data_IF_102307837163
#
_entry.id   IF_102307837163
#
_cell.length_a   1.000
_cell.length_b   1.000
_cell.length_c   1.000
_cell.angle_alpha   90.00
_cell.angle_beta   90.00
_cell.angle_gamma   90.00
#
_symmetry.space_group_name_H-M   'P 1'
#
loop_
_entity.id
_entity.type
_entity.pdbx_description
1 polymer ?
#
# COMPACT_ATOMS: atom_id res chain seq x y z
N UNK A 1 -25.11 79.37 -12.31
CA UNK A 1 -24.07 78.38 -11.17
C UNK A 1 -24.65 76.88 -11.34
N UNK A 2 -23.14 76.23 -12.20
CA UNK A 2 -23.48 75.08 -12.44
C UNK A 2 -22.42 74.10 -12.21
N UNK A 3 -22.68 72.88 -11.54
CA UNK A 3 -22.13 72.51 -10.12
C UNK A 3 -21.67 70.92 -11.00
N UNK A 4 -20.23 71.04 -11.17
CA UNK A 4 -19.60 70.37 -12.21
C UNK A 4 -19.59 68.63 -10.73
N UNK A 5 -19.76 67.69 -11.12
CA UNK A 5 -19.56 66.39 -10.38
C UNK A 5 -18.94 65.63 -11.34
N UNK A 6 -17.61 65.67 -10.62
CA UNK A 6 -16.71 64.70 -10.82
C UNK A 6 -16.65 63.04 -10.11
N UNK A 7 -17.11 62.32 -11.24
CA UNK A 7 -17.01 60.49 -11.14
C UNK A 7 -15.39 60.25 -10.92
N UNK A 8 -15.48 59.77 -9.93
CA UNK A 8 -13.82 59.00 -9.55
C UNK A 8 -14.09 57.52 -9.74
N UNK A 9 -13.80 57.22 -11.02
CA UNK A 9 -13.71 55.39 -11.36
C UNK A 9 -12.61 54.73 -10.10
N UNK A 10 -12.82 54.14 -9.35
CA UNK A 10 -12.31 53.32 -8.55
C UNK A 10 -11.50 51.59 -9.35
N UNK A 11 -11.09 51.85 -10.08
CA UNK A 11 -10.29 50.43 -10.59
C UNK A 11 -9.92 49.31 -9.50
N UNK A 12 -10.57 48.55 -9.23
CA UNK A 12 -10.05 47.25 -8.16
C UNK A 12 -9.35 46.70 -9.09
N UNK A 13 -8.26 46.27 -9.03
CA UNK A 13 -7.24 45.19 -9.26
C UNK A 13 -7.89 43.96 -8.92
N UNK A 14 -8.15 43.75 -9.03
CA UNK A 14 -8.51 41.94 -8.22
C UNK A 14 -6.83 41.25 -9.04
N UNK A 15 -5.37 41.59 -8.13
CA UNK A 15 -5.09 40.23 -8.35
C UNK A 15 -5.13 38.72 -7.78
N UNK A 16 -5.46 37.91 -8.87
CA UNK A 16 -5.53 36.56 -8.79
C UNK A 16 -3.96 36.38 -8.48
N UNK A 17 -3.86 36.13 -7.28
CA UNK A 17 -2.61 35.02 -6.58
C UNK A 17 -2.60 33.42 -7.47
N UNK A 18 -2.43 33.30 -8.43
CA UNK A 18 -2.15 31.74 -8.68
C UNK A 18 -1.22 31.56 -7.65
N UNK A 19 -2.35 30.25 -6.77
CA UNK A 19 -1.39 29.09 -6.00
C UNK A 19 -0.21 28.39 -6.90
N UNK A 20 1.16 28.46 -6.32
CA UNK A 20 2.08 27.81 -6.55
C UNK A 20 1.51 26.28 -8.03
N UNK A 21 1.87 26.29 -8.74
CA UNK A 21 1.79 25.54 -9.52
C UNK A 21 2.72 24.49 -8.72
N UNK A 22 2.63 23.55 -7.99
CA UNK A 22 3.32 22.35 -7.77
C UNK A 22 3.92 21.84 -8.89
N UNK A 23 5.16 21.94 -9.12
CA UNK A 23 5.96 21.66 -10.38
C UNK A 23 6.44 20.05 -9.88
N UNK A 24 5.84 19.56 -10.63
CA UNK A 24 5.96 17.95 -10.83
C UNK A 24 7.34 17.17 -10.97
N UNK A 25 8.03 17.35 -9.91
CA UNK A 25 9.59 16.82 -9.91
C UNK A 25 9.87 15.39 -9.77
N UNK A 26 10.20 15.09 -11.06
CA UNK A 26 10.59 13.46 -11.01
C UNK A 26 12.14 13.63 -10.75
N UNK A 27 12.61 13.24 -9.52
CA UNK A 27 14.13 13.59 -9.17
C UNK A 27 14.62 12.22 -9.68
N UNK A 28 15.33 12.26 -11.13
CA UNK A 28 15.94 11.69 -11.34
C UNK A 28 17.82 11.22 -11.20
N UNK A 29 18.18 10.53 -10.05
CA UNK A 29 19.33 10.14 -9.65
C UNK A 29 20.02 9.41 -10.56
N UNK A 30 19.57 8.35 -11.80
CA UNK A 30 20.27 7.46 -12.22
C UNK A 30 19.56 7.61 -13.91
N UNK A 31 20.51 7.62 -15.17
CA UNK A 31 20.16 7.76 -16.32
C UNK A 31 19.24 6.55 -16.48
N UNK A 32 19.39 5.47 -15.57
CA UNK A 32 18.45 4.03 -16.00
C UNK A 32 16.78 4.25 -15.49
N UNK A 33 16.79 5.55 -14.57
CA UNK A 33 14.84 6.35 -14.89
C UNK A 33 14.72 6.42 -16.06
N UNK A 34 15.29 6.90 -16.95
CA UNK A 34 14.40 7.80 -18.07
C UNK A 34 14.28 6.64 -18.73
N UNK A 35 14.20 5.02 -18.86
CA UNK A 35 13.78 3.90 -19.36
C UNK A 35 12.28 3.60 -18.77
N UNK A 36 12.07 4.04 -17.33
CA UNK A 36 11.15 3.70 -16.33
C UNK A 36 10.00 4.97 -16.22
N UNK A 37 10.62 6.12 -16.56
CA UNK A 37 9.86 7.48 -15.98
C UNK A 37 9.52 8.27 -17.66
N UNK A 38 8.63 8.23 -18.01
CA UNK A 38 8.58 9.21 -19.32
C UNK A 38 9.24 10.68 -19.09
N UNK A 39 9.88 11.44 -19.60
CA UNK A 39 10.10 12.83 -19.68
C UNK A 39 9.25 13.52 -19.58
N UNK A 40 7.28 12.73 -19.75
CA UNK A 40 6.49 14.06 -19.75
C UNK A 40 5.67 13.62 -18.72
N UNK A 41 5.87 12.49 -18.10
CA UNK A 41 4.87 11.62 -17.30
C UNK A 41 4.29 12.81 -16.16
N UNK A 42 3.66 12.67 -15.88
CA UNK A 42 2.39 13.40 -15.13
C UNK A 42 1.88 13.01 -14.25
N UNK A 43 2.06 13.17 -12.68
CA UNK A 43 1.55 13.09 -11.15
C UNK A 43 0.10 13.37 -11.07
N UNK A 44 -0.93 12.45 -11.55
CA UNK A 44 -2.07 13.06 -11.30
C UNK A 44 -2.93 13.01 -9.86
N UNK A 45 -3.57 13.86 -9.36
CA UNK A 45 -4.72 13.45 -8.20
C UNK A 45 -5.50 12.96 -8.57
N UNK A 46 -5.92 11.93 -8.25
CA UNK A 46 -7.53 11.83 -8.74
C UNK A 46 -8.41 10.95 -8.06
N UNK A 47 -8.64 11.15 -6.53
CA UNK A 47 -9.11 11.35 -5.43
C UNK A 47 -8.64 12.58 -4.26
N UNK A 48 -9.40 12.84 -3.14
CA UNK A 48 -9.18 13.42 -2.03
C UNK A 48 -10.00 13.76 -0.89
N UNK A 49 -9.97 13.96 0.21
CA UNK A 49 -10.70 14.41 1.27
C UNK A 49 -10.93 13.15 2.16
N UNK A 50 -9.95 12.37 2.23
CA UNK A 50 -9.79 11.13 3.20
C UNK A 50 -9.57 11.35 4.53
N UNK A 51 -9.91 10.66 5.62
CA UNK A 51 -9.69 10.92 6.69
C UNK A 51 -7.44 10.44 7.10
N UNK A 52 -7.26 11.38 6.74
CA UNK A 52 -5.28 10.87 7.40
C UNK A 52 -4.76 10.06 6.73
N UNK A 53 -5.41 8.48 6.29
CA UNK A 53 -4.62 7.44 5.87
C UNK A 53 -5.31 6.30 4.40
N UNK A 54 -4.55 6.96 3.41
CA UNK A 54 -5.42 6.20 2.68
C UNK A 54 -4.07 4.95 2.34
N UNK A 55 -4.48 3.45 2.25
CA UNK A 55 -3.85 2.78 2.28
C UNK A 55 -4.18 1.17 0.91
N UNK A 56 -3.23 0.33 0.93
CA UNK A 56 -3.63 -0.95 0.24
C UNK A 56 -4.09 -0.74 -1.03
N UNK A 57 -3.40 0.05 -2.00
CA UNK A 57 -4.05 0.28 -3.31
C UNK A 57 -4.23 -1.19 -4.23
N UNK A 58 -5.40 -1.35 -4.64
CA UNK A 58 -5.50 -2.18 -5.62
C UNK A 58 -6.02 -2.69 -6.86
N UNK A 59 -6.03 -2.44 -8.01
CA UNK A 59 -6.19 -2.40 -9.14
C UNK A 59 -7.40 -4.14 -9.36
N UNK A 60 -8.65 -4.06 -9.66
CA UNK A 60 -9.37 -5.02 -9.91
C UNK A 60 -9.27 -5.47 -11.33
N UNK A 61 -9.46 -6.50 -11.57
CA UNK A 61 -10.00 -6.89 -12.78
C UNK A 61 -10.99 -6.30 -13.96
N UNK A 62 -12.12 -6.11 -12.72
CA UNK A 62 -13.31 -5.17 -13.13
C UNK A 62 -12.76 -3.65 -13.87
N UNK A 63 -11.56 -3.27 -13.72
CA UNK A 63 -11.04 -2.03 -14.14
C UNK A 63 -10.87 -0.48 -13.02
N UNK A 64 -11.35 -1.37 -11.82
CA UNK A 64 -11.65 -0.30 -10.33
C UNK A 64 -10.30 -0.33 -9.67
N UNK A 65 -10.15 0.95 -9.02
CA UNK A 65 -9.03 0.87 -8.15
C UNK A 65 -9.79 0.64 -7.01
N UNK A 66 -9.48 -0.23 -5.78
CA UNK A 66 -9.88 -0.32 -4.49
C UNK A 66 -8.96 0.04 -3.50
N UNK A 67 -9.09 0.73 -2.47
CA UNK A 67 -8.05 1.14 -1.45
C UNK A 67 -8.45 1.14 -0.01
N UNK A 68 -7.47 1.33 0.58
CA UNK A 68 -8.12 1.43 2.55
C UNK A 68 -7.94 2.64 3.02
N UNK A 69 -9.16 3.59 3.31
CA UNK A 69 -9.37 4.25 4.28
C UNK A 69 -9.02 4.39 5.73
N UNK A 70 -8.44 3.92 6.53
CA UNK A 70 -8.67 2.93 7.57
C UNK A 70 -8.67 3.91 8.92
N UNK A 71 -8.50 5.47 9.11
CA UNK A 71 -9.30 5.60 9.91
C UNK A 71 -10.72 5.84 10.07
N UNK A 72 -11.58 5.73 8.75
CA UNK A 72 -12.97 5.76 8.71
C UNK A 72 -12.93 4.12 8.42
N UNK A 73 -12.61 3.28 8.86
CA UNK A 73 -13.03 1.43 8.69
C UNK A 73 -13.30 1.44 7.14
N UNK A 74 -12.71 1.83 6.57
CA UNK A 74 -13.33 1.74 5.33
C UNK A 74 -12.32 1.01 4.29
N UNK A 75 -13.49 0.26 3.30
CA UNK A 75 -12.44 -0.10 1.94
C UNK A 75 -13.16 1.01 1.19
N UNK A 76 -12.28 1.62 0.09
CA UNK A 76 -13.00 2.29 -0.81
C UNK A 76 -12.66 1.89 -2.08
N UNK A 77 -13.66 2.61 -3.60
CA UNK A 77 -13.32 2.00 -4.85
C UNK A 77 -13.39 3.63 -5.51
N UNK A 78 -12.09 3.52 -6.12
CA UNK A 78 -12.66 4.42 -7.50
C UNK A 78 -12.57 4.16 -8.53
N UNK A 79 -14.25 4.80 -9.41
CA UNK A 79 -14.03 4.21 -10.76
C UNK A 79 -13.53 4.89 -11.76
N UNK A 80 -12.86 5.09 -12.60
CA UNK A 80 -12.15 6.02 -13.68
C UNK A 80 -14.24 6.32 -14.27
N UNK A 81 -13.66 7.71 -14.46
CA UNK A 81 -14.78 8.75 -14.69
C UNK A 81 -15.80 8.92 -13.78
N UNK A 82 -16.12 8.34 -12.72
CA UNK A 82 -17.20 8.37 -11.60
C UNK A 82 -17.04 8.43 -10.29
N UNK A 83 -15.35 8.69 -9.78
CA UNK A 83 -14.71 8.94 -9.05
C UNK A 83 -15.01 8.04 -7.84
N UNK A 84 -14.35 8.36 -6.42
CA UNK A 84 -14.39 7.63 -5.35
C UNK A 84 -15.60 7.53 -4.68
N UNK A 85 -16.00 6.26 -4.08
CA UNK A 85 -17.01 5.77 -2.81
C UNK A 85 -16.74 4.92 -1.99
N UNK A 86 -17.12 4.60 -0.87
CA UNK A 86 -17.23 3.21 -0.11
C UNK A 86 -17.99 2.43 -0.56
N UNK A 87 -16.99 1.28 -0.71
CA UNK A 87 -17.30 -0.14 -0.97
C UNK A 87 -17.89 -1.19 0.38
N UNK A 88 -16.95 -1.14 1.06
CA UNK A 88 -17.07 -2.14 2.31
C UNK A 88 -16.84 -1.07 3.50
N UNK A 89 -18.09 -1.31 4.47
CA UNK A 89 -17.88 -0.80 6.08
C UNK A 89 -18.77 -1.26 6.57
N UNK A 90 -18.15 -2.19 7.98
CA UNK A 90 -16.85 -1.58 8.63
C UNK A 90 -15.59 -2.72 7.82
N UNK A 91 -14.58 -2.18 7.07
CA UNK A 91 -13.60 -3.10 6.59
C UNK A 91 -12.56 -4.01 7.86
N UNK A 92 -12.33 -3.24 9.03
CA UNK A 92 -11.62 -3.54 10.00
C UNK A 92 -12.37 -3.98 10.98
N UNK A 93 -12.22 -3.41 12.19
CA UNK A 93 -13.14 -3.42 13.38
C UNK A 93 -14.26 -3.07 13.49
N UNK A 94 -15.08 -4.42 13.91
CA UNK A 94 -16.61 -4.46 13.54
C UNK A 94 -17.18 -4.97 15.27
N UNK A 95 -16.58 -4.34 16.49
CA UNK A 95 -17.11 -4.58 17.84
C UNK A 95 -18.16 -3.28 17.67
N UNK A 96 -18.90 -3.62 19.01
CA UNK A 96 -19.97 -2.90 19.51
C UNK A 96 -19.47 -1.48 19.55
N UNK A 97 -18.38 -1.30 20.66
CA UNK A 97 -17.53 -0.34 21.19
C UNK A 97 -16.96 0.23 20.17
N UNK A 98 -16.82 1.60 20.32
CA UNK A 98 -15.36 2.29 19.55
C UNK A 98 -14.33 1.80 19.98
N UNK A 99 -13.92 1.70 18.60
CA UNK A 99 -12.13 1.09 18.14
C UNK A 99 -11.30 1.87 19.05
N UNK A 100 -10.14 1.53 20.24
CA UNK A 100 -9.37 2.31 21.43
C UNK A 100 -8.32 2.99 20.90
N UNK A 101 -7.72 2.47 19.35
CA UNK A 101 -6.67 2.62 18.60
C UNK A 101 -7.41 3.87 17.41
N UNK A 102 -5.85 4.54 16.51
CA UNK A 102 -6.16 5.35 15.75
C UNK A 102 -7.05 4.79 14.42
N UNK A 103 -6.66 3.41 14.46
CA UNK A 103 -6.78 2.54 12.81
C UNK A 103 -7.47 1.30 13.02
N UNK A 104 -8.81 1.63 12.70
CA UNK A 104 -10.18 1.04 13.25
C UNK A 104 -9.98 -0.24 11.79
N UNK A 105 -9.89 0.48 10.73
CA UNK A 105 -9.67 -0.08 9.28
C UNK A 105 -8.95 -1.35 8.46
N UNK A 106 -9.11 -1.98 7.59
CA UNK A 106 -8.16 -2.94 7.10
C UNK A 106 -7.03 -1.45 6.49
N UNK A 107 -5.60 -2.62 5.76
CA UNK A 107 -4.92 -2.43 5.10
C UNK A 107 -4.46 -2.53 3.83
N UNK A 108 -3.36 -3.96 3.86
CA UNK A 108 -2.92 -3.81 2.43
C UNK A 108 -3.83 -4.74 1.57
N UNK A 109 -4.25 -5.07 0.38
CA UNK A 109 -4.91 -5.48 -0.55
C UNK A 109 -3.97 -6.18 -1.68
N UNK A 110 -4.28 -7.21 -1.82
CA UNK A 110 -3.82 -7.83 -2.99
C UNK A 110 -5.06 -8.59 -3.78
N UNK A 111 -4.38 -8.81 -5.10
CA UNK A 111 -5.55 -10.23 -5.84
C UNK A 111 -5.13 -11.81 -6.17
N UNK A 112 -5.87 -12.51 -5.97
CA UNK A 112 -5.25 -13.70 -6.53
C UNK A 112 -5.42 -13.94 -7.87
N UNK A 113 -5.10 -15.00 -8.68
CA UNK A 113 -5.05 -15.12 -10.01
C UNK A 113 -6.56 -15.36 -10.18
N UNK A 114 -7.88 -15.52 -9.57
CA UNK A 114 -9.19 -15.33 -9.71
C UNK A 114 -9.88 -14.57 -9.51
N UNK A 115 -8.78 -13.19 -9.59
CA UNK A 115 -9.66 -12.04 -9.48
C UNK A 115 -9.99 -11.49 -7.90
N UNK A 116 -10.51 -12.34 -6.92
CA UNK A 116 -10.40 -12.32 -5.85
C UNK A 116 -9.31 -11.33 -4.83
N UNK A 117 -10.08 -10.26 -3.80
CA UNK A 117 -9.18 -9.61 -3.52
C UNK A 117 -9.29 -10.00 -2.13
N UNK A 118 -7.73 -10.40 -1.84
CA UNK A 118 -7.47 -10.68 -0.61
C UNK A 118 -6.88 -9.50 0.35
N UNK A 119 -7.36 -9.48 2.01
CA UNK A 119 -6.98 -8.17 2.44
C UNK A 119 -6.86 -8.43 3.92
N UNK A 120 -5.79 -7.65 4.45
CA UNK A 120 -5.17 -7.16 5.55
C UNK A 120 -5.84 -6.34 6.63
N UNK A 121 -6.99 -7.32 7.44
CA UNK A 121 -7.51 -6.68 8.13
C UNK A 121 -7.06 -6.26 9.05
N UNK A 122 -6.08 -5.65 9.53
CA UNK A 122 -5.60 -4.96 10.42
C UNK A 122 -6.05 -4.83 12.09
N UNK A 123 -7.18 -3.87 12.03
CA UNK A 123 -7.89 -4.21 13.37
C UNK A 123 -8.50 -5.50 14.06
N UNK A 124 -8.92 -5.83 12.47
CA UNK A 124 -9.80 -7.29 12.77
C UNK A 124 -9.07 -8.78 13.06
N UNK A 125 -7.10 -8.04 13.17
CA UNK A 125 -6.41 -9.14 13.46
C UNK A 125 -6.57 -10.03 12.90
N UNK A 126 -6.71 -10.36 11.17
CA UNK A 126 -6.86 -11.46 10.54
C UNK A 126 -5.98 -11.29 9.13
N UNK A 127 -6.72 -11.86 8.37
CA UNK A 127 -6.33 -11.93 6.68
C UNK A 127 -7.37 -12.41 6.38
N UNK A 128 -7.86 -11.94 5.50
CA UNK A 128 -9.76 -12.18 4.89
C UNK A 128 -9.45 -12.10 3.32
N UNK A 129 -11.03 -12.64 2.46
CA UNK A 129 -10.83 -12.56 1.06
C UNK A 129 -11.99 -12.47 0.80
N UNK A 130 -12.47 -11.22 -0.13
CA UNK A 130 -13.58 -11.09 -0.86
C UNK A 130 -13.81 -12.02 -2.36
N UNK A 131 -14.41 -12.63 -2.21
CA UNK A 131 -14.89 -13.72 -3.34
C UNK A 131 -15.21 -12.75 -4.34
N UNK A 132 -15.79 -11.75 -3.93
CA UNK A 132 -16.25 -11.20 -5.30
C UNK A 132 -15.88 -9.22 -5.13
N UNK A 133 -15.72 -8.75 -5.99
CA UNK A 133 -15.88 -6.77 -5.76
C UNK A 133 -17.10 -6.62 -5.58
N UNK A 134 -17.80 -6.65 -4.69
CA UNK A 134 -18.95 -5.98 -4.44
C UNK A 134 -19.48 -5.64 -2.90
N UNK A 135 -20.31 -4.82 -2.34
CA UNK A 135 -20.72 -4.49 -1.04
C UNK A 135 -21.14 -5.77 -0.63
N UNK A 136 -21.89 -6.54 -1.24
CA UNK A 136 -22.69 -8.01 -0.69
C UNK A 136 -21.73 -8.84 -0.43
N UNK A 137 -20.38 -8.88 -1.26
CA UNK A 137 -19.48 -10.32 -1.12
C UNK A 137 -19.62 -11.24 0.20
N UNK A 138 -19.23 -12.13 -0.17
CA UNK A 138 -18.91 -13.35 0.83
C UNK A 138 -17.35 -13.31 1.47
N UNK A 139 -17.31 -12.93 2.99
CA UNK A 139 -15.96 -12.93 3.34
C UNK A 139 -15.55 -13.91 3.82
N UNK A 140 -14.51 -14.36 3.39
CA UNK A 140 -13.60 -15.93 3.84
C UNK A 140 -12.86 -15.70 5.05
N UNK A 141 -12.36 -15.74 6.24
CA UNK A 141 -11.42 -15.72 6.75
C UNK A 141 -10.55 -16.78 6.19
N UNK A 142 -8.81 -16.20 6.10
CA UNK A 142 -7.55 -17.29 5.57
C UNK A 142 -7.12 -17.89 6.77
N UNK A 143 -6.20 -16.19 7.54
CA UNK A 143 -5.94 -16.76 8.50
C UNK A 143 -6.11 -15.45 10.07
N UNK A 144 -6.06 -16.11 10.63
CA UNK A 144 -6.70 -15.56 12.30
C UNK A 144 -5.06 -15.74 13.38
N UNK A 145 -5.46 -16.78 13.66
CA UNK A 145 -4.53 -17.05 14.63
C UNK A 145 -2.90 -18.01 14.38
N UNK A 146 -1.87 -18.34 14.90
CA UNK A 146 -0.52 -18.79 14.36
C UNK A 146 -0.19 -19.21 16.46
N UNK A 147 -0.22 -20.62 16.18
CA UNK A 147 -0.04 -21.52 17.19
C UNK A 147 -1.08 -21.44 18.55
N UNK A 148 -2.10 -21.00 18.12
CA UNK A 148 -3.15 -20.69 18.98
C UNK A 148 -3.37 -18.70 19.90
N UNK A 149 -2.47 -18.37 19.34
CA UNK A 149 -2.39 -16.80 19.75
C UNK A 149 -2.64 -15.90 18.58
N UNK A 150 -3.47 -14.64 19.17
CA UNK A 150 -4.13 -14.17 17.67
C UNK A 150 -3.05 -13.57 16.84
N UNK A 151 -2.74 -13.16 15.37
CA UNK A 151 -1.63 -12.37 14.69
C UNK A 151 -1.99 -11.45 15.14
N UNK A 152 -1.06 -10.07 15.14
CA UNK A 152 -0.97 -8.85 15.54
C UNK A 152 -1.57 -7.76 15.23
N UNK A 153 -1.65 -7.44 13.43
CA UNK A 153 -2.66 -6.55 12.55
C UNK A 153 -1.95 -6.70 11.62
N UNK A 154 -2.06 -8.08 10.59
CA UNK A 154 -1.93 -7.91 9.11
C UNK A 154 -1.77 -6.97 8.41
N UNK A 155 -0.47 -6.81 7.74
CA UNK A 155 -0.36 -4.94 7.37
C UNK A 155 -0.37 -5.38 5.43
N UNK A 156 0.93 -5.98 4.80
CA UNK A 156 0.37 -5.73 3.83
C UNK A 156 0.64 -6.70 3.19
N UNK A 157 0.07 -7.69 2.05
CA UNK A 157 0.27 -8.73 1.21
C UNK A 157 0.02 -9.76 -0.12
N UNK A 158 1.20 -10.44 -0.32
CA UNK A 158 1.51 -10.34 -2.26
C UNK A 158 1.33 -12.18 -2.01
N UNK A 159 0.54 -12.67 -3.49
CA UNK A 159 0.62 -14.05 -3.66
C UNK A 159 1.36 -14.34 -4.38
N UNK A 160 1.86 -15.53 -3.85
CA UNK A 160 3.56 -16.35 -5.01
C UNK A 160 2.37 -17.15 -6.04
N UNK A 161 2.98 -17.19 -7.29
CA UNK A 161 2.10 -17.63 -8.16
C UNK A 161 2.05 -19.47 -8.23
N UNK A 162 2.39 -19.81 -7.20
CA UNK A 162 1.88 -21.04 -6.74
C UNK A 162 0.57 -21.10 -5.77
N UNK A 163 -0.07 -20.14 -5.67
CA UNK A 163 -1.11 -19.46 -4.48
C UNK A 163 -0.87 -19.83 -3.41
N UNK A 164 0.26 -19.50 -2.66
CA UNK A 164 0.59 -19.20 -1.40
C UNK A 164 0.35 -17.22 -0.80
N UNK A 165 0.07 -17.02 0.03
CA UNK A 165 -0.14 -15.97 0.07
C UNK A 165 0.73 -15.74 1.49
N UNK A 166 1.71 -14.49 1.29
CA UNK A 166 2.08 -14.41 2.20
C UNK A 166 2.45 -12.66 2.56
N UNK A 167 2.45 -12.17 4.11
CA UNK A 167 1.73 -11.01 4.67
C UNK A 167 2.83 -10.73 5.98
N UNK A 168 2.57 -9.55 6.32
CA UNK A 168 3.51 -9.18 7.10
C UNK A 168 2.40 -8.53 8.60
N UNK A 169 2.99 -9.15 9.75
CA UNK A 169 2.30 -8.62 10.72
C UNK A 169 2.91 -8.06 12.08
N UNK A 170 2.98 -6.54 11.88
CA UNK A 170 3.41 -5.45 12.79
C UNK A 170 2.30 -5.15 13.80
N UNK A 171 2.34 -4.65 14.58
CA UNK A 171 1.55 -4.12 15.31
C UNK A 171 0.79 -2.66 15.37
N UNK A 172 0.95 -2.32 14.03
CA UNK A 172 0.10 -1.00 13.60
C UNK A 172 -1.25 -0.96 13.69
N UNK A 173 -2.06 -2.06 13.90
CA UNK A 173 -3.50 -1.59 14.00
C UNK A 173 -4.13 -2.38 15.51
N UNK A 174 -2.80 -2.69 16.35
CA UNK A 174 -3.36 -2.91 17.68
C UNK A 174 -3.77 -1.14 18.28
N UNK A 175 -4.03 -0.90 19.51
CA UNK A 175 -4.71 -0.25 20.39
C UNK A 175 -3.46 1.29 20.26
N UNK A 176 -2.83 0.62 20.82
CA UNK A 176 -1.39 1.33 21.13
C UNK A 176 -0.27 1.69 19.84
N UNK A 177 -0.51 1.00 19.05
CA UNK A 177 0.44 0.74 17.81
C UNK A 177 1.95 0.36 18.38
N UNK A 178 1.86 -0.44 19.60
CA UNK A 178 2.99 -0.87 20.21
C UNK A 178 3.59 -1.94 20.11
N UNK A 179 4.49 -2.46 20.64
CA UNK A 179 5.15 -4.00 21.28
C UNK A 179 4.90 -4.18 22.72
N UNK A 180 4.87 -3.48 23.11
CA UNK A 180 3.93 -3.82 24.23
C UNK A 180 2.34 -3.49 24.75
N UNK A 181 1.96 -3.07 23.34
CA UNK A 181 0.36 -3.55 23.54
C UNK A 181 0.03 -4.29 24.39
N UNK A 182 -0.99 -4.41 25.26
CA UNK A 182 -1.64 -5.03 25.73
C UNK A 182 -2.20 -6.20 25.52
N UNK A 183 -2.97 -6.32 24.20
CA UNK A 183 -3.51 -6.81 23.51
C UNK A 183 -3.03 -7.74 22.12
N UNK A 184 -1.46 -7.35 22.15
CA UNK A 184 -0.50 -8.06 21.70
C UNK A 184 -0.07 -9.55 22.07
N UNK A 185 -0.68 -10.61 21.06
CA UNK A 185 -0.59 -11.67 21.87
C UNK A 185 1.07 -12.35 21.23
N UNK A 186 1.17 -12.36 20.00
CA UNK A 186 2.49 -12.51 19.41
C UNK A 186 3.75 -11.87 20.35
N UNK A 187 5.15 -12.46 20.46
CA UNK A 187 6.12 -11.83 20.33
C UNK A 187 6.90 -11.46 19.74
N UNK A 188 6.62 -11.63 18.64
CA UNK A 188 7.31 -11.11 17.34
C UNK A 188 6.40 -10.47 16.42
N UNK A 189 6.82 -9.42 15.83
CA UNK A 189 6.46 -8.93 14.19
C UNK A 189 7.18 -9.61 13.29
N UNK A 190 6.13 -10.87 12.80
CA UNK A 190 6.44 -11.74 11.71
C UNK A 190 6.01 -11.31 10.61
N UNK A 191 6.63 -12.04 9.81
CA UNK A 191 6.30 -12.46 8.02
C UNK A 191 5.46 -13.56 7.81
N UNK A 192 4.74 -14.07 7.63
CA UNK A 192 4.19 -15.32 7.47
C UNK A 192 3.73 -15.83 6.08
N UNK A 193 3.65 -16.89 5.58
CA UNK A 193 3.20 -17.78 4.58
C UNK A 193 1.97 -18.68 4.96
N UNK A 194 1.13 -18.58 4.03
CA UNK A 194 -0.11 -19.55 4.18
C UNK A 194 -0.11 -19.91 2.60
N UNK A 195 0.11 -21.42 2.89
CA UNK A 195 0.10 -22.52 1.85
C UNK A 195 -1.47 -22.54 1.35
N UNK A 196 -1.41 -22.50 0.25
CA UNK A 196 -2.35 -23.04 -0.55
C UNK A 196 -4.10 -22.05 -1.00
N UNK A 197 -3.44 -20.51 0.38
CA UNK A 197 -4.67 -19.80 0.26
C UNK A 197 -5.61 -19.43 -0.99
N UNK A 198 -5.14 -19.66 -1.94
CA UNK A 198 -5.69 -19.35 -3.29
C UNK A 198 -7.07 -20.04 -3.20
N UNK A 199 -6.33 -21.57 -3.02
CA UNK A 199 -7.91 -22.90 -3.19
C UNK A 199 -8.36 -22.73 -2.07
N UNK A 200 -8.67 -22.20 -0.74
CA UNK A 200 -9.19 -22.49 0.36
C UNK A 200 -10.58 -21.98 -0.03
N UNK A 201 -11.15 -22.67 0.61
CA UNK A 201 -13.14 -22.99 -0.21
C UNK A 201 -13.29 -21.18 0.69
N UNK A 202 -14.59 -20.94 -0.10
CA UNK A 202 -15.05 -19.52 0.57
C UNK A 202 -15.83 -20.37 1.23
N UNK A 203 -15.88 -18.96 1.98
CA UNK A 203 -16.23 -19.50 3.46
C UNK A 203 -16.27 -20.70 4.53
N UNK A 204 -14.96 -21.63 4.07
CA UNK A 204 -14.46 -22.04 5.20
C UNK A 204 -13.54 -21.70 6.75
N UNK A 205 -13.71 -22.29 7.44
CA UNK A 205 -12.54 -21.98 8.60
C UNK A 205 -10.94 -22.08 8.35
N UNK A 206 -10.56 -20.91 8.90
CA UNK A 206 -8.70 -20.78 8.40
C UNK A 206 -8.13 -22.28 8.69
N UNK A 207 -7.56 -22.08 7.95
CA UNK A 207 -6.52 -23.76 7.70
C UNK A 207 -5.19 -23.67 8.68
N UNK A 208 -5.29 -23.06 9.76
CA UNK A 208 -4.22 -22.66 10.72
C UNK A 208 -2.67 -23.18 10.67
N UNK A 209 -2.84 -24.76 10.46
CA UNK A 209 -2.07 -25.47 10.62
C UNK A 209 -1.32 -25.27 9.09
N UNK A 210 -1.40 -24.81 8.27
CA UNK A 210 -0.57 -24.30 6.87
C UNK A 210 0.15 -23.18 7.15
N UNK A 211 -0.26 -22.53 8.10
CA UNK A 211 0.05 -20.86 8.78
C UNK A 211 1.72 -21.24 8.83
N UNK A 212 2.61 -20.32 8.14
CA UNK A 212 4.18 -20.59 8.46
C UNK A 212 4.50 -19.58 9.14
N UNK A 213 5.12 -19.00 10.15
CA UNK A 213 6.15 -17.93 10.37
C UNK A 213 7.42 -18.08 9.52
N UNK A 214 7.87 -17.49 8.84
CA UNK A 214 9.05 -17.20 7.93
C UNK A 214 10.13 -16.18 7.88
N UNK A 215 9.23 -15.49 8.45
CA UNK A 215 10.67 -14.19 9.14
C UNK A 215 9.94 -13.70 10.57
N UNK A 216 11.26 -13.44 11.26
CA UNK A 216 10.76 -13.34 13.09
C UNK A 216 11.37 -12.43 13.60
N UNK A 217 12.74 -11.87 12.80
CA UNK A 217 13.51 -10.87 13.62
C UNK A 217 13.82 -9.32 12.80
N UNK A 218 12.28 -8.77 12.17
CA UNK A 218 11.91 -7.42 12.01
C UNK A 218 11.49 -6.93 13.38
N UNK A 219 11.80 -5.55 13.24
CA UNK A 219 10.68 -4.36 13.92
C UNK A 219 9.29 -4.35 13.72
N UNK A 220 9.70 -3.09 12.66
CA UNK A 220 8.21 -3.34 11.92
C UNK A 220 8.11 -3.45 10.62
N UNK A 221 8.01 -4.97 10.06
CA UNK A 221 7.73 -5.10 8.43
C UNK A 221 6.32 -4.85 8.14
N UNK A 222 6.76 -4.33 6.68
CA UNK A 222 5.48 -3.30 6.15
C UNK A 222 4.94 -3.50 4.20
N UNK A 223 5.45 -3.21 3.77
CA UNK A 223 5.30 -3.46 2.70
C UNK A 223 6.11 -5.00 1.55
N UNK A 224 5.30 -5.67 1.03
CA UNK A 224 6.28 -7.14 0.66
C UNK A 224 5.68 -7.21 -0.75
N UNK A 225 6.85 -7.66 -1.18
CA UNK A 225 6.85 -8.11 -2.85
C UNK A 225 7.46 -8.97 -3.38
N UNK A 226 7.73 -10.17 -4.03
CA UNK A 226 8.59 -10.92 -5.20
C UNK A 226 9.73 -9.78 -5.74
N UNK A 227 10.70 -10.38 -6.50
CA UNK A 227 10.98 -10.45 -7.53
C UNK A 227 10.31 -10.98 -8.78
N UNK A 228 10.41 -10.33 -10.32
CA UNK A 228 9.64 -11.32 -11.51
C UNK A 228 9.71 -12.83 -11.15
N UNK A 229 10.54 -13.41 -11.07
CA UNK A 229 10.90 -14.61 -10.83
C UNK A 229 11.11 -15.53 -9.68
N UNK A 230 10.25 -14.96 -8.75
CA UNK A 230 9.89 -15.06 -7.70
C UNK A 230 11.39 -15.83 -6.74
N UNK A 231 12.35 -15.40 -7.46
CA UNK A 231 12.96 -15.95 -6.27
C UNK A 231 13.92 -14.93 -4.82
N UNK A 232 13.86 -13.94 -5.00
CA UNK A 232 13.96 -12.56 -4.01
C UNK A 232 12.24 -12.53 -3.25
N UNK A 233 12.42 -12.42 -1.93
CA UNK A 233 11.23 -11.91 -1.25
C UNK A 233 11.48 -10.60 -0.75
N UNK A 234 10.47 -9.54 -1.08
CA UNK A 234 11.05 -8.13 -0.71
C UNK A 234 10.57 -7.27 0.26
N UNK A 235 10.72 -6.91 1.77
CA UNK A 235 10.33 -6.17 2.31
C UNK A 235 11.05 -5.26 2.81
N UNK A 236 9.90 -3.99 3.02
CA UNK A 236 9.90 -2.63 3.54
C UNK A 236 10.07 -2.63 4.88
N UNK A 237 10.88 -2.48 6.05
CA UNK A 237 10.97 -2.53 7.49
C UNK A 237 11.60 -0.72 7.76
N UNK A 238 10.03 -0.50 7.93
CA UNK A 238 10.15 0.80 8.60
C UNK A 238 10.69 1.50 9.59
N UNK A 239 10.74 0.40 10.73
CA UNK A 239 11.65 1.14 11.90
C UNK A 239 12.89 1.07 11.66
N UNK A 240 13.81 0.19 10.84
CA UNK A 240 14.78 0.67 10.43
C UNK A 240 15.03 1.35 9.32
N UNK A 241 14.06 2.25 8.30
CA UNK A 241 14.12 2.70 6.95
C UNK A 241 15.15 1.85 6.33
N UNK A 242 15.09 0.45 6.13
CA UNK A 242 15.38 0.18 5.07
C UNK A 242 14.73 -0.87 4.00
N UNK A 243 15.01 -1.66 2.81
CA UNK A 243 14.21 -2.21 1.95
C UNK A 243 15.22 -3.70 2.63
N UNK A 244 14.48 -4.82 2.74
CA UNK A 244 15.38 -5.92 3.21
C UNK A 244 15.20 -7.07 1.99
N UNK A 245 15.84 -7.60 1.43
CA UNK A 245 15.50 -8.96 0.48
C UNK A 245 16.29 -10.05 0.90
N UNK A 246 15.67 -11.33 0.48
CA UNK A 246 15.55 -12.67 1.26
C UNK A 246 15.33 -13.62 -0.36
N UNK A 247 16.14 -14.22 -0.10
CA UNK A 247 16.00 -15.92 -0.72
C UNK A 247 15.10 -16.60 -0.86
N UNK A 248 14.26 -16.93 -1.59
CA UNK A 248 13.39 -17.70 -1.70
C UNK A 248 13.29 -19.19 -2.03
N UNK A 249 13.21 -19.77 -1.06
CA UNK A 249 13.85 -21.47 -0.81
C UNK A 249 12.43 -22.01 -1.60
N UNK A 250 12.94 -23.23 -2.24
CA UNK A 250 11.87 -24.12 -2.85
C UNK A 250 10.75 -24.80 -2.54
N UNK A 251 10.85 -24.77 -1.28
CA UNK A 251 10.02 -25.03 0.04
C UNK A 251 8.73 -23.36 -0.30
N UNK A 252 9.33 -22.51 -0.24
CA UNK A 252 8.36 -21.47 -0.42
C UNK A 252 8.93 -20.82 1.26
N UNK A 253 9.64 -20.96 1.97
CA UNK A 253 10.04 -20.63 3.12
C UNK A 253 11.58 -19.24 2.06
N UNK A 254 11.93 -18.89 3.47
CA UNK A 254 13.45 -17.57 3.04
C UNK A 254 14.77 -18.62 3.62
N UNK A 255 15.52 -17.90 2.97
CA UNK A 255 16.71 -18.02 3.53
C UNK A 255 17.18 -16.72 4.56
N UNK A 256 18.24 -16.11 4.94
CA UNK A 256 19.06 -15.11 5.63
C UNK A 256 18.53 -14.21 4.67
N UNK A 257 18.14 -13.21 5.17
CA UNK A 257 18.09 -11.58 4.38
C UNK A 257 19.18 -10.51 4.51
N UNK A 258 19.33 -10.15 3.55
CA UNK A 258 20.52 -8.86 3.58
C UNK A 258 20.04 -7.09 3.23
N UNK A 259 20.20 -6.33 3.67
CA UNK A 259 19.78 -5.16 3.56
C UNK A 259 19.94 -4.43 2.03
N UNK A 260 18.80 -4.68 1.48
CA UNK A 260 18.82 -4.34 -0.13
C UNK A 260 19.00 -2.65 -0.33
N UNK A 261 18.87 -1.87 0.49
CA UNK A 261 18.84 -0.34 0.21
C UNK A 261 18.44 0.01 1.90
N UNK A 262 19.33 0.72 2.13
CA UNK A 262 19.23 1.36 3.68
C UNK A 262 19.29 2.74 3.27
N UNK A 263 18.18 3.78 3.98
CA UNK A 263 17.42 4.87 3.97
C UNK A 263 17.25 5.43 5.01
N UNK A 264 18.19 5.25 6.16
CA UNK A 264 18.05 5.57 7.55
C UNK A 264 18.76 6.70 8.17
N UNK A 265 19.36 7.07 6.76
CA UNK A 265 20.55 8.75 7.22
C UNK A 265 19.35 9.74 6.26
N UNK A 266 18.40 9.25 5.80
CA UNK A 266 17.63 10.14 4.60
C UNK A 266 16.95 10.84 5.07
N UNK A 267 16.70 12.16 4.52
CA UNK A 267 15.83 12.96 5.62
C UNK A 267 14.85 13.10 4.20
N UNK A 268 13.39 13.56 5.18
CA UNK A 268 11.81 13.99 4.23
C UNK A 268 10.65 13.22 5.38
N UNK A 269 9.88 13.64 4.49
CA UNK A 269 8.51 13.14 4.89
C UNK A 269 8.48 12.08 4.36
N UNK A 270 7.42 10.78 4.91
CA UNK A 270 7.59 9.50 4.73
C UNK A 270 9.00 8.61 4.82
N UNK A 271 8.92 7.23 4.52
CA UNK A 271 9.99 6.08 4.70
C UNK A 271 9.59 5.07 4.19
N UNK A 272 10.13 3.68 4.38
CA UNK A 272 9.68 2.38 3.56
C UNK A 272 8.56 2.20 4.54
N UNK A 273 7.35 2.06 3.41
CA UNK A 273 6.04 1.65 3.87
C UNK A 273 5.67 0.30 2.81
N UNK A 274 4.39 0.50 1.88
CA UNK A 274 4.18 -0.10 0.57
C UNK A 274 5.26 -0.19 -0.81
N UNK A 275 4.79 -1.43 -0.58
CA UNK A 275 6.23 -1.50 -1.89
C UNK A 275 5.94 -2.18 -3.27
N UNK A 276 5.90 -2.65 -4.58
CA UNK A 276 5.22 -2.91 -5.64
C UNK A 276 6.63 -2.97 -6.55
N UNK A 277 6.78 -4.35 -7.59
CA UNK A 277 7.97 -4.49 -8.46
C UNK A 277 7.32 -4.60 -9.81
N UNK A 278 7.93 -4.11 -10.49
CA UNK A 278 8.18 -3.69 -12.40
C UNK A 278 8.39 -5.38 -12.85
N UNK A 279 8.10 -5.44 -14.36
CA UNK A 279 8.67 -6.64 -14.58
C UNK A 279 10.26 -6.92 -15.37
N UNK A 280 10.57 -5.47 -14.69
CA UNK A 280 12.42 -5.64 -14.84
C UNK A 280 12.63 -6.02 -13.88
N UNK A 281 12.42 -5.71 -12.78
CA UNK A 281 12.53 -5.88 -11.28
C UNK A 281 12.77 -5.02 -10.26
N UNK A 282 12.52 -3.88 -10.65
CA UNK A 282 12.57 -2.28 -9.81
C UNK A 282 11.62 -2.29 -8.87
N UNK A 283 12.20 -1.93 -7.65
CA UNK A 283 10.82 -1.67 -6.82
C UNK A 283 10.35 -0.24 -6.78
N UNK A 284 9.02 0.09 -6.91
CA UNK A 284 8.32 0.87 -6.67
C UNK A 284 8.56 1.15 -5.07
N UNK A 285 8.17 1.58 -4.24
CA UNK A 285 8.06 1.85 -2.70
C UNK A 285 7.94 3.20 -2.22
N UNK A 286 7.40 3.49 -1.19
CA UNK A 286 7.17 4.60 0.05
C UNK A 286 8.58 4.97 0.28
N UNK A 287 9.27 5.88 0.19
CA UNK A 287 10.37 6.77 0.62
C UNK A 287 9.98 7.77 1.25
N UNK A 288 11.60 8.42 1.55
CA UNK A 288 10.92 9.99 1.95
C UNK A 288 11.12 10.56 0.70
N UNK A 289 10.04 11.67 0.79
CA UNK A 289 9.51 12.29 -0.09
C UNK A 289 8.69 11.92 -1.58
N UNK A 290 8.20 11.04 -1.60
CA UNK A 290 7.81 10.38 -2.53
C UNK A 290 7.73 8.58 -2.47
N UNK A 291 7.73 8.29 -4.08
CA UNK A 291 7.85 7.12 -3.91
C UNK A 291 9.17 7.20 -4.88
N UNK A 292 10.34 6.15 -3.91
CA UNK A 292 11.32 5.71 -4.66
C UNK A 292 11.08 4.78 -5.52
N UNK A 293 12.09 5.01 -6.61
CA UNK A 293 12.19 3.63 -8.04
C UNK A 293 13.78 3.05 -7.32
N UNK A 294 13.52 1.54 -7.46
CA UNK A 294 15.23 0.93 -6.61
C UNK A 294 15.16 0.12 -7.51
N UNK A 295 16.42 0.11 -8.21
CA UNK A 295 17.08 -1.58 -8.83
C UNK A 295 16.98 -2.47 -8.43
N UNK A 296 16.83 -3.84 -8.70
CA UNK A 296 17.41 -5.26 -8.34
C UNK A 296 18.46 -5.38 -7.37
N UNK A 297 19.81 -4.73 -7.70
CA UNK A 297 20.69 -4.54 -7.21
C UNK A 297 20.79 -3.36 -5.59
N UNK A 298 19.61 -2.90 -5.64
CA UNK A 298 19.44 -1.84 -4.76
C UNK A 298 19.96 -0.45 -4.77
N UNK A 299 20.24 0.09 -6.25
CA UNK A 299 20.53 1.50 -6.14
C UNK A 299 19.11 2.06 -6.22
N UNK A 300 18.87 3.33 -5.10
CA UNK A 300 18.63 4.14 -5.79
C UNK A 300 18.12 5.19 -7.34
N UNK A 301 17.07 4.83 -7.83
CA UNK A 301 17.27 5.11 -9.75
C UNK A 301 16.83 6.99 -9.73
N UNK A 302 15.54 6.98 -8.69
CA UNK A 302 15.12 8.49 -8.81
C UNK A 302 13.81 8.34 -8.09
N UNK A 303 13.20 9.34 -7.11
CA UNK A 303 12.09 9.45 -6.78
C UNK A 303 11.15 10.26 -7.53
N UNK A 304 9.50 9.50 -7.65
CA UNK A 304 8.59 10.14 -7.89
C UNK A 304 8.16 11.00 -6.81
N UNK A 305 8.23 12.49 -6.37
CA UNK A 305 8.37 13.89 -5.38
C UNK A 305 6.29 13.43 -5.48
N UNK A 306 5.60 13.22 -4.63
CA UNK A 306 4.46 13.46 -4.06
C UNK A 306 4.36 14.53 -3.12
N UNK A 307 3.11 15.23 -3.34
CA UNK A 307 2.78 16.34 -2.11
C UNK A 307 2.37 16.04 -0.95
N UNK A 308 2.23 14.68 -0.83
CA UNK A 308 1.62 13.74 0.88
C UNK A 308 2.69 13.07 0.92
N UNK A 309 2.66 12.30 2.34
CA UNK A 309 3.41 11.27 2.55
C UNK A 309 2.62 10.08 2.06
N UNK A 310 3.35 9.44 1.24
CA UNK A 310 2.97 7.98 0.38
C UNK A 310 3.22 7.21 1.43
N UNK A 311 2.40 6.32 1.35
CA UNK A 311 1.69 5.07 2.20
C UNK A 311 2.35 3.49 1.54
N UNK A 312 1.27 3.65 0.06
CA UNK A 312 1.48 2.38 -0.75
C UNK A 312 0.99 2.70 -1.98
N UNK A 313 1.32 1.74 -3.30
CA UNK A 313 1.63 1.92 -4.32
C UNK A 313 0.77 0.77 -5.22
N UNK A 314 0.29 0.40 -6.28
CA UNK A 314 -0.03 -0.74 -7.18
C UNK A 314 -0.05 -0.16 -8.21
N UNK A 315 0.05 -1.51 -9.21
CA UNK A 315 0.11 -1.01 -10.61
C UNK A 315 -1.56 -1.25 -11.17
N UNK A 316 -2.00 -0.36 -12.19
CA UNK A 316 -3.13 -0.85 -12.60
C UNK A 316 -3.38 -0.30 -13.99
N UNK A 317 -4.38 0.03 -14.58
CA UNK A 317 -5.37 0.13 -16.04
C UNK A 317 -4.71 -1.02 -16.84
N UNK A 318 -5.38 -1.39 -18.17
CA UNK A 318 -5.02 -2.93 -18.85
C UNK A 318 -3.89 -2.86 -19.34
N UNK A 319 -2.98 -1.94 -19.36
CA UNK A 319 -1.82 -2.30 -20.21
C UNK A 319 -0.74 -2.62 -18.63
N UNK A 320 -1.10 -2.26 -17.44
CA UNK A 320 -0.45 -2.56 -16.48
C UNK A 320 0.79 -1.40 -16.11
N UNK A 321 0.52 -0.46 -16.64
CA UNK A 321 1.59 1.07 -16.02
C UNK A 321 1.32 1.75 -15.95
N UNK A 322 -0.01 1.82 -15.42
CA UNK A 322 0.18 3.09 -14.68
C UNK A 322 -0.18 2.69 -13.00
N UNK A 323 0.81 3.63 -12.23
CA UNK A 323 1.24 3.35 -10.56
C UNK A 323 0.45 4.04 -10.48
N UNK A 324 -0.73 3.28 -9.30
CA UNK A 324 -1.62 4.10 -8.20
C UNK A 324 -0.59 4.14 -7.06
N UNK A 325 -1.01 5.31 -6.35
CA UNK A 325 -0.41 5.73 -5.50
C UNK A 325 -1.18 6.16 -4.29
N UNK A 326 -1.32 5.46 -3.15
CA UNK A 326 -2.31 6.28 -1.85
C UNK A 326 -1.23 6.87 -0.95
N UNK A 327 -1.52 8.32 -0.29
CA UNK A 327 -0.76 9.37 -0.14
C UNK A 327 -1.52 9.90 1.21
N UNK A 328 -1.56 9.91 2.39
CA UNK A 328 -2.12 10.69 3.63
C UNK A 328 -3.83 10.67 3.46
N UNK A 329 -4.00 12.10 2.46
CA UNK A 329 -5.68 11.88 2.28
C UNK A 329 -5.53 12.31 1.05
N UNK A 330 -5.19 11.79 0.23
CA UNK A 330 -5.41 11.26 -1.41
C UNK A 330 -4.69 10.19 -2.23
N UNK A 331 -5.28 9.80 -3.30
CA UNK A 331 -4.62 9.21 -4.25
C UNK A 331 -4.65 9.90 -5.58
N UNK A 332 -3.05 9.85 -6.27
CA UNK A 332 -2.31 9.74 -7.19
C UNK A 332 -2.06 8.52 -8.38
N UNK A 333 -1.81 8.86 -9.40
CA UNK A 333 -1.81 8.16 -10.42
C UNK A 333 -0.23 8.65 -11.26
N UNK A 334 0.13 7.80 -12.14
CA UNK A 334 1.49 8.42 -13.26
C UNK A 334 1.48 7.08 -13.86
N UNK A 335 1.63 7.52 -15.47
CA UNK A 335 1.52 6.93 -15.91
C UNK A 335 3.26 6.23 -16.68
N UNK A 336 3.80 4.88 -16.28
CA UNK A 336 4.85 4.98 -16.64
C UNK A 336 5.06 4.15 -17.65
N UNK A 337 6.76 3.70 -18.28
CA UNK A 337 7.29 2.82 -19.35
C UNK A 337 7.30 1.79 -19.60
N UNK A 338 6.97 0.67 -18.26
CA UNK A 338 7.05 -0.22 -18.09
C UNK A 338 5.97 -0.55 -16.88
N UNK A 339 5.45 -2.00 -17.27
CA UNK A 339 3.94 -2.64 -17.00
C UNK A 339 4.61 -3.17 -14.44
N UNK A 340 3.87 -3.20 -14.66
CA UNK A 340 4.27 -4.06 -13.43
C UNK A 340 4.17 -5.61 -13.28
N UNK A 341 4.02 -5.96 -11.80
CA UNK A 341 3.80 -7.29 -11.86
C UNK A 341 2.51 -7.42 -10.97
N UNK A 342 1.25 -8.12 -11.80
CA UNK A 342 0.51 -8.28 -11.49
C UNK A 342 -0.46 -9.96 -11.47
N UNK A 343 -0.93 -10.12 -10.29
CA UNK A 343 -1.26 -11.39 -10.60
C UNK A 343 -2.75 -11.75 -11.03
#
# INVERSE_FOLDING_TARGET
MTICRLLCLVALLLTVLAAPAFTQEIERLDPAVNKLVPADAKLEKIATGFNKWTEGPVWTHEGTLLFAEIPANNIDQWIPGKGASVLIHPSGYAGKQPFAGPEPGSNGMTLDSEGRVSVAGHARRNVWRMESVSPKTKITVLADLYQGQRLNSPNDLVYKSDGSLYFTDPPYGLPTQSDSDPEKDLKVNGVYRLAGARQHKAGAPPERDKLQLIIKDLGRPNGIAFSPDEKYLYIAESGRNVWMRYPVKADGTVGDGDVLLDASEEKGVGGPDGIRVDKLGNIYGSGPNGVWIISPEGKHLGTIKVPERVSNVAWGDADGMTLYITASTSVFRIKLSVAGIRN
#
